data_IF_859952408058
#
_entry.id   IF_859952408058
#
_cell.length_a   1.000
_cell.length_b   1.000
_cell.length_c   1.000
_cell.angle_alpha   90.00
_cell.angle_beta   90.00
_cell.angle_gamma   90.00
#
_symmetry.space_group_name_H-M   'P 1'
#
loop_
_entity.id
_entity.type
_entity.pdbx_description
1 polymer ?
#
# COMPACT_ATOMS: atom_id res chain seq x y z
N UNK A 1 -0.33 -60.26 -14.30
CA UNK A 1 -1.37 -59.76 -13.17
C UNK A 1 -3.08 -60.04 -14.14
N UNK A 2 -4.16 -59.87 -13.66
CA UNK A 2 -5.24 -60.58 -13.94
C UNK A 2 -5.69 -58.99 -14.36
N UNK A 3 -6.67 -58.99 -15.33
CA UNK A 3 -7.25 -58.65 -16.65
C UNK A 3 -7.99 -57.32 -15.30
N UNK A 4 -8.46 -57.78 -14.21
CA UNK A 4 -9.08 -56.69 -13.18
C UNK A 4 -7.69 -55.60 -12.74
N UNK A 5 -6.72 -55.99 -12.51
CA UNK A 5 -5.78 -55.26 -11.68
C UNK A 5 -5.31 -54.00 -13.09
N UNK A 6 -4.98 -54.60 -14.26
CA UNK A 6 -5.23 -53.40 -15.51
C UNK A 6 -6.08 -52.96 -15.42
N UNK A 7 -7.62 -53.06 -15.21
CA UNK A 7 -7.96 -51.97 -15.69
C UNK A 7 -8.30 -51.00 -14.11
N UNK A 8 -7.79 -51.39 -13.14
CA UNK A 8 -8.07 -50.46 -11.85
C UNK A 8 -6.72 -49.94 -12.13
N UNK A 9 -5.71 -50.10 -12.33
CA UNK A 9 -4.26 -49.21 -11.95
C UNK A 9 -4.45 -48.20 -13.63
N UNK A 10 -5.00 -48.46 -14.63
CA UNK A 10 -5.42 -47.61 -15.56
C UNK A 10 -6.50 -46.18 -15.13
N UNK A 11 -7.74 -46.89 -14.31
CA UNK A 11 -8.44 -45.78 -13.67
C UNK A 11 -7.45 -44.73 -12.79
N UNK A 12 -6.43 -45.58 -11.66
CA UNK A 12 -5.78 -45.17 -10.68
C UNK A 12 -5.00 -43.44 -11.30
N UNK A 13 -4.43 -44.04 -12.29
CA UNK A 13 -3.58 -43.18 -13.28
C UNK A 13 -4.50 -42.19 -13.99
N UNK A 14 -5.40 -42.23 -14.48
CA UNK A 14 -6.36 -41.69 -14.98
C UNK A 14 -6.92 -40.56 -14.50
N UNK A 15 -7.74 -40.68 -13.06
CA UNK A 15 -7.93 -40.04 -11.72
C UNK A 15 -6.62 -39.45 -11.63
N UNK A 16 -5.44 -39.38 -10.78
CA UNK A 16 -4.07 -38.70 -10.70
C UNK A 16 -3.91 -37.91 -11.59
N UNK A 17 -4.26 -37.98 -13.31
CA UNK A 17 -3.31 -37.34 -14.20
C UNK A 17 -4.66 -36.03 -14.27
N UNK A 18 -5.79 -36.85 -14.27
CA UNK A 18 -7.05 -35.49 -14.16
C UNK A 18 -7.04 -34.26 -12.76
N UNK A 19 -6.21 -35.37 -11.43
CA UNK A 19 -5.95 -34.59 -10.38
C UNK A 19 -4.64 -32.98 -10.43
N UNK A 20 -4.05 -33.90 -11.62
CA UNK A 20 -2.70 -32.43 -11.43
C UNK A 20 -2.85 -31.78 -12.57
N UNK A 21 -4.00 -31.78 -13.57
CA UNK A 21 -4.14 -30.75 -14.49
C UNK A 21 -5.68 -29.87 -13.68
N UNK A 22 -5.65 -30.82 -13.22
CA UNK A 22 -7.22 -29.44 -12.49
C UNK A 22 -6.26 -28.68 -11.05
N UNK A 23 -4.90 -28.91 -10.91
CA UNK A 23 -3.95 -28.77 -9.96
C UNK A 23 -3.67 -27.05 -10.64
N UNK A 24 -3.02 -27.74 -12.22
CA UNK A 24 -2.20 -26.66 -12.79
C UNK A 24 -3.34 -25.27 -13.42
N UNK A 25 -4.76 -26.30 -13.80
CA UNK A 25 -5.77 -24.71 -14.42
C UNK A 25 -5.86 -23.74 -12.92
N UNK A 26 -6.18 -24.38 -11.76
CA UNK A 26 -6.66 -23.79 -10.60
C UNK A 26 -5.37 -23.04 -10.00
N UNK A 27 -3.75 -23.43 -10.07
CA UNK A 27 -3.10 -22.27 -9.99
C UNK A 27 -2.86 -21.10 -11.42
N UNK A 28 -3.30 -21.69 -12.91
CA UNK A 28 -2.97 -20.79 -13.41
C UNK A 28 -4.46 -19.61 -13.66
N UNK A 29 -5.30 -20.19 -13.24
CA UNK A 29 -6.71 -19.12 -12.42
C UNK A 29 -6.18 -18.51 -11.54
N UNK A 30 -5.58 -18.91 -10.43
CA UNK A 30 -5.05 -17.82 -9.48
C UNK A 30 -4.63 -16.75 -9.71
N UNK A 31 -3.23 -17.21 -10.33
CA UNK A 31 -2.74 -16.03 -11.04
C UNK A 31 -2.93 -14.90 -11.60
N UNK A 32 -3.78 -15.71 -12.60
CA UNK A 32 -4.45 -14.41 -13.44
C UNK A 32 -5.76 -13.44 -12.81
N UNK A 33 -6.45 -14.04 -11.82
CA UNK A 33 -6.72 -12.99 -10.69
C UNK A 33 -6.13 -12.38 -10.10
N UNK A 34 -5.24 -12.97 -9.63
CA UNK A 34 -4.35 -11.78 -8.59
C UNK A 34 -3.55 -10.87 -9.40
N UNK A 35 -3.06 -11.01 -10.50
CA UNK A 35 -2.11 -10.01 -11.37
C UNK A 35 -3.36 -8.88 -12.04
N UNK A 36 -4.43 -9.33 -12.18
CA UNK A 36 -5.88 -8.37 -12.35
C UNK A 36 -5.44 -7.14 -12.06
N UNK A 37 -6.00 -6.49 -13.03
CA UNK A 37 -6.04 -4.34 -12.30
C UNK A 37 -7.16 -4.36 -11.45
N UNK A 38 -8.21 -4.57 -11.98
CA UNK A 38 -9.68 -5.17 -10.66
C UNK A 38 -8.98 -6.00 -9.48
N UNK A 39 -8.29 -6.78 -8.98
CA UNK A 39 -7.99 -7.50 -8.18
C UNK A 39 -6.95 -6.31 -7.54
N UNK A 40 -6.07 -5.96 -8.07
CA UNK A 40 -4.76 -4.87 -7.34
C UNK A 40 -5.75 -4.03 -6.84
N UNK A 41 -6.18 -3.30 -7.87
CA UNK A 41 -7.30 -2.12 -7.11
C UNK A 41 -8.31 -2.16 -6.44
N UNK A 42 -8.99 -3.23 -6.28
CA UNK A 42 -9.92 -3.68 -5.03
C UNK A 42 -9.27 -3.89 -3.46
N UNK A 43 -7.65 -4.57 -3.74
CA UNK A 43 -7.06 -4.49 -2.42
C UNK A 43 -6.25 -3.34 -1.99
N UNK A 44 -6.13 -2.49 -2.96
CA UNK A 44 -5.50 -1.18 -2.75
C UNK A 44 -6.71 0.10 -2.00
N UNK A 45 -8.03 -0.26 -2.63
CA UNK A 45 -9.05 0.58 -1.62
C UNK A 45 -9.22 0.07 -0.90
N UNK A 46 -9.26 -1.55 -0.42
CA UNK A 46 -9.09 -2.10 0.90
C UNK A 46 -8.16 -1.90 1.64
N UNK A 47 -6.66 -1.42 1.75
CA UNK A 47 -5.87 -1.02 2.50
C UNK A 47 -5.97 0.95 2.57
N UNK A 48 -6.23 1.39 1.84
CA UNK A 48 -6.47 2.57 1.87
C UNK A 48 -7.29 3.23 3.18
N UNK A 49 -9.04 2.28 3.29
CA UNK A 49 -10.39 2.79 3.74
C UNK A 49 -9.35 2.34 5.37
N UNK A 50 -8.78 1.06 5.00
CA UNK A 50 -8.09 0.66 6.65
C UNK A 50 -6.95 1.70 7.03
N UNK A 51 -6.44 2.21 6.62
CA UNK A 51 -4.83 3.51 6.31
C UNK A 51 -5.88 4.75 6.53
N UNK A 52 -7.15 5.30 5.89
CA UNK A 52 -7.96 5.94 6.32
C UNK A 52 -8.85 6.07 8.27
N UNK A 53 -9.01 4.98 8.36
CA UNK A 53 -9.90 4.94 9.26
C UNK A 53 -8.48 4.61 10.63
N UNK A 54 -7.52 4.02 10.35
CA UNK A 54 -6.29 3.93 11.33
C UNK A 54 -5.58 5.23 11.81
N UNK A 55 -5.28 6.44 10.41
CA UNK A 55 -5.38 7.76 10.63
C UNK A 55 -5.97 8.48 11.50
N UNK A 56 -7.27 8.38 11.27
CA UNK A 56 -8.67 8.95 12.10
C UNK A 56 -8.55 8.65 13.36
N UNK A 57 -8.20 7.33 14.03
CA UNK A 57 -8.19 7.15 14.93
C UNK A 57 -7.03 7.71 15.67
N UNK A 58 -7.24 9.05 15.75
CA UNK A 58 -5.88 10.05 16.68
C UNK A 58 -5.49 9.23 18.51
N UNK A 59 -5.85 8.59 19.32
CA UNK A 59 -5.73 7.86 20.25
C UNK A 59 -4.62 6.66 19.97
N UNK A 60 -4.39 6.13 18.69
CA UNK A 60 -3.64 5.26 17.85
C UNK A 60 -2.33 6.04 17.78
N UNK A 61 -2.43 7.37 17.37
CA UNK A 61 -1.28 7.60 16.99
C UNK A 61 -0.21 8.08 17.77
N UNK A 62 1.22 7.22 17.59
CA UNK A 62 1.92 7.71 18.58
C UNK A 62 2.91 8.89 18.42
N UNK A 63 3.27 9.41 17.21
CA UNK A 63 3.92 10.42 17.17
C UNK A 63 3.81 10.61 15.79
N UNK A 64 4.05 11.74 14.82
CA UNK A 64 4.37 11.97 13.19
C UNK A 64 5.77 12.42 13.36
N UNK A 65 6.45 11.74 12.32
CA UNK A 65 7.77 12.01 11.63
C UNK A 65 8.02 12.17 10.48
N UNK A 66 8.35 13.72 10.63
CA UNK A 66 8.79 14.35 8.95
C UNK A 66 10.34 14.29 8.84
N UNK A 67 10.50 13.73 7.61
CA UNK A 67 11.88 13.74 6.84
C UNK A 67 11.96 14.99 6.13
N UNK A 68 12.80 15.52 6.12
CA UNK A 68 13.34 17.09 5.32
C UNK A 68 14.43 16.24 4.24
N UNK A 69 14.42 16.50 3.14
CA UNK A 69 14.97 16.68 1.79
C UNK A 69 16.16 16.81 1.75
N UNK A 70 16.60 17.86 2.36
CA UNK A 70 18.04 18.35 1.93
C UNK A 70 19.38 17.45 2.81
N UNK A 71 19.01 17.52 4.36
CA UNK A 71 20.13 17.35 5.20
C UNK A 71 19.57 15.87 6.20
N UNK A 72 18.86 14.90 5.76
CA UNK A 72 17.97 13.60 6.79
C UNK A 72 18.08 13.98 7.88
N UNK A 73 17.44 15.49 8.16
CA UNK A 73 16.77 16.10 9.62
C UNK A 73 15.50 15.20 9.76
N UNK A 74 15.68 14.87 10.74
CA UNK A 74 13.94 14.49 11.27
C UNK A 74 13.22 15.21 12.19
N UNK A 75 11.69 15.40 12.17
CA UNK A 75 11.41 16.18 13.59
C UNK A 75 10.20 15.16 13.86
N UNK A 76 10.02 14.95 15.20
CA UNK A 76 9.33 13.81 15.71
C UNK A 76 8.26 14.84 16.31
N UNK A 77 6.77 14.78 15.91
CA UNK A 77 5.69 15.46 16.27
C UNK A 77 4.79 14.51 17.18
N UNK A 78 4.81 14.98 18.35
CA UNK A 78 3.69 13.65 19.68
C UNK A 78 2.27 14.04 19.53
N UNK A 79 2.42 15.61 19.50
CA UNK A 79 0.71 16.13 19.66
C UNK A 79 0.79 16.67 18.39
N UNK A 80 0.05 15.67 17.02
CA UNK A 80 -0.38 15.67 15.78
C UNK A 80 -1.83 16.47 15.87
N UNK A 81 -2.35 17.23 14.96
CA UNK A 81 -3.52 17.95 14.75
C UNK A 81 -4.41 16.27 14.80
N UNK A 82 -5.53 16.50 15.85
CA UNK A 82 -6.76 15.98 15.30
C UNK A 82 -7.47 15.38 14.16
N UNK A 83 -7.17 16.60 13.35
CA UNK A 83 -7.94 16.86 11.95
C UNK A 83 -6.94 16.64 10.63
N UNK A 84 -6.11 16.38 11.08
CA UNK A 84 -4.80 16.12 10.37
C UNK A 84 -5.20 15.24 8.91
N UNK A 85 -5.92 14.23 8.63
CA UNK A 85 -6.41 13.28 7.53
C UNK A 85 -7.86 13.64 7.61
N UNK A 86 -8.74 14.42 8.11
CA UNK A 86 -10.46 14.51 7.85
C UNK A 86 -10.40 14.58 6.66
N UNK A 87 -9.60 15.23 6.08
CA UNK A 87 -10.06 15.41 3.87
C UNK A 87 -9.30 14.47 3.14
N UNK A 88 -8.73 13.37 3.83
CA UNK A 88 -7.78 12.52 3.19
C UNK A 88 -8.52 11.87 2.29
N UNK A 89 -8.63 11.85 0.79
CA UNK A 89 -8.87 10.88 -0.24
C UNK A 89 -8.14 10.62 -1.23
N UNK A 90 -8.36 9.24 -1.66
CA UNK A 90 -7.88 8.65 -3.18
C UNK A 90 -8.07 9.29 -4.25
N UNK A 91 -7.30 10.24 -4.99
CA UNK A 91 -7.15 10.87 -6.16
C UNK A 91 -7.21 9.38 -7.13
N UNK A 92 -6.44 8.89 -7.49
CA UNK A 92 -6.43 7.50 -8.33
C UNK A 92 -6.07 6.56 -7.88
N UNK A 93 -6.45 5.42 -8.19
CA UNK A 93 -6.37 3.85 -7.91
C UNK A 93 -4.96 3.69 -8.61
N UNK A 94 -4.54 4.40 -9.98
CA UNK A 94 -3.53 4.23 -10.47
C UNK A 94 -2.23 4.03 -9.85
N UNK A 95 -1.54 2.75 -10.18
CA UNK A 95 -0.33 3.10 -9.43
C UNK A 95 0.69 3.98 -10.23
N UNK A 96 1.78 4.46 -9.67
CA UNK A 96 2.83 4.87 -9.99
C UNK A 96 3.58 3.86 -10.88
N UNK A 97 3.62 3.46 -12.38
CA UNK A 97 4.36 2.25 -12.87
C UNK A 97 5.66 2.61 -13.15
N UNK A 98 6.17 4.01 -13.26
CA UNK A 98 7.51 4.54 -13.75
C UNK A 98 8.51 4.27 -12.31
N UNK A 99 9.36 3.12 -12.74
CA UNK A 99 10.19 3.34 -11.12
C UNK A 99 11.29 4.59 -11.29
N UNK A 100 11.38 5.20 -12.33
CA UNK A 100 12.24 6.23 -12.11
C UNK A 100 11.72 7.12 -11.11
N UNK A 101 10.87 7.52 -11.80
CA UNK A 101 9.15 8.41 -11.02
C UNK A 101 9.32 8.15 -9.04
N UNK A 102 9.49 6.50 -9.09
CA UNK A 102 9.09 5.59 -7.88
C UNK A 102 10.69 6.35 -7.22
N UNK A 103 11.38 6.36 -7.47
CA UNK A 103 12.59 5.92 -6.90
C UNK A 103 13.02 8.05 -6.60
N UNK A 104 13.05 8.60 -7.70
CA UNK A 104 12.75 10.22 -7.00
C UNK A 104 11.56 10.56 -6.25
N UNK A 105 10.60 9.89 -5.91
CA UNK A 105 9.82 10.23 -4.69
C UNK A 105 10.52 10.03 -3.82
N UNK A 106 11.49 8.43 -3.84
CA UNK A 106 11.39 7.97 -2.19
C UNK A 106 12.83 8.54 -1.91
N UNK A 107 13.77 9.37 -2.58
CA UNK A 107 15.30 10.23 -2.57
C UNK A 107 15.15 11.47 -1.99
N UNK A 108 14.29 12.66 -2.83
CA UNK A 108 14.06 13.75 -2.84
C UNK A 108 12.94 14.47 -2.66
N UNK A 109 11.73 13.97 -2.10
CA UNK A 109 10.57 14.41 -1.76
C UNK A 109 10.78 14.40 -0.32
N UNK A 110 9.95 15.25 0.45
CA UNK A 110 9.45 15.26 1.75
C UNK A 110 8.70 14.11 2.23
N UNK A 111 9.07 13.40 3.40
CA UNK A 111 8.05 12.07 3.84
C UNK A 111 7.50 12.31 5.10
N UNK A 112 6.26 12.28 5.34
CA UNK A 112 5.76 12.42 6.69
C UNK A 112 5.24 11.14 6.72
N UNK A 113 5.91 10.37 7.80
CA UNK A 113 5.19 9.14 8.32
C UNK A 113 4.32 8.71 9.87
N UNK A 114 3.67 8.19 9.62
CA UNK A 114 2.90 8.66 10.92
C UNK A 114 2.89 7.12 11.71
N UNK A 115 3.18 6.77 12.80
CA UNK A 115 3.81 5.70 13.57
C UNK A 115 2.57 5.84 14.70
N UNK A 116 2.10 4.16 14.89
CA UNK A 116 0.75 3.65 15.23
C UNK A 116 1.03 2.84 16.63
N UNK A 117 0.41 3.07 18.02
CA UNK A 117 0.72 2.64 18.83
C UNK A 117 1.02 0.91 19.09
N UNK A 118 0.33 0.34 17.82
CA UNK A 118 1.12 -1.19 17.73
C UNK A 118 2.42 -1.34 17.09
N UNK A 119 2.90 -0.15 16.36
CA UNK A 119 4.60 -0.42 16.08
C UNK A 119 4.12 -0.84 14.47
N UNK A 120 2.74 -0.05 13.91
CA UNK A 120 3.32 0.29 12.47
C UNK A 120 3.01 1.45 12.23
N UNK A 121 3.38 1.67 10.73
CA UNK A 121 3.48 2.99 10.45
C UNK A 121 2.75 2.96 8.95
N UNK A 122 2.37 4.44 8.37
CA UNK A 122 2.43 4.82 7.15
C UNK A 122 3.27 6.25 6.63
N UNK A 123 3.47 6.00 5.32
CA UNK A 123 3.63 7.04 5.30
C UNK A 123 3.23 7.97 3.92
N UNK A 124 3.62 9.15 3.72
CA UNK A 124 3.05 10.02 2.65
C UNK A 124 4.12 10.71 1.96
N UNK A 125 4.06 10.40 0.73
CA UNK A 125 5.33 11.42 0.03
C UNK A 125 4.77 12.80 -0.76
N UNK A 126 5.33 14.14 -0.12
CA UNK A 126 5.14 15.02 -0.92
C UNK A 126 5.77 15.86 -1.90
N UNK A 127 5.40 16.19 -2.79
CA UNK A 127 6.10 16.97 -3.98
C UNK A 127 5.74 18.27 -4.18
N UNK A 128 7.11 18.40 -5.23
CA UNK A 128 7.15 19.91 -4.89
C UNK A 128 5.67 20.66 -5.40
N UNK A 129 5.06 19.97 -6.75
CA UNK A 129 4.04 20.30 -7.48
C UNK A 129 2.62 20.57 -6.45
N UNK A 130 3.04 19.88 -5.01
CA UNK A 130 1.71 20.06 -3.92
C UNK A 130 1.32 18.81 -4.27
N UNK A 131 1.54 17.44 -4.83
CA UNK A 131 0.53 16.49 -4.77
C UNK A 131 1.11 15.64 -3.18
N UNK A 132 0.01 14.78 -3.21
CA UNK A 132 0.82 14.03 -1.85
C UNK A 132 0.38 12.43 -2.75
N UNK A 133 1.12 11.53 -2.65
CA UNK A 133 1.51 10.07 -2.57
C UNK A 133 1.39 9.11 -1.21
N UNK A 134 0.63 8.16 -1.32
CA UNK A 134 0.29 7.18 -0.08
C UNK A 134 1.05 6.08 -0.88
N UNK A 135 1.94 5.17 0.41
CA UNK A 135 2.38 3.79 0.57
C UNK A 135 2.88 3.19 -0.79
N UNK A 136 2.08 2.72 -1.71
CA UNK A 136 2.80 1.95 -2.90
C UNK A 136 2.51 2.87 -4.42
N UNK A 137 2.10 4.60 -3.71
CA UNK A 137 2.43 5.58 -4.82
C UNK A 137 0.43 5.70 -5.80
N UNK A 138 -0.18 5.89 -4.57
CA UNK A 138 -1.47 6.05 -4.93
C UNK A 138 -1.28 7.55 -4.86
N UNK A 139 -2.04 8.01 -5.23
CA UNK A 139 -1.94 9.80 -5.21
C UNK A 139 -3.07 9.73 -4.46
N UNK A 140 -3.19 11.06 -3.86
CA UNK A 140 -3.74 11.17 -2.29
C UNK A 140 -4.30 12.26 -2.53
N UNK A 141 -5.83 13.07 -1.97
CA UNK A 141 -5.74 14.32 -1.63
C UNK A 141 -6.21 14.95 -0.54
N UNK A 142 -5.00 15.24 0.38
CA UNK A 142 -5.13 15.60 1.99
C UNK A 142 -4.85 17.02 1.89
N UNK A 143 -5.27 18.33 1.86
CA UNK A 143 -5.03 19.84 1.65
C UNK A 143 -4.37 20.18 3.25
N UNK A 144 -5.07 19.67 4.34
CA UNK A 144 -4.99 19.59 5.59
C UNK A 144 -3.59 18.66 5.91
N UNK A 145 -3.31 18.46 5.60
CA UNK A 145 -1.84 17.68 5.74
C UNK A 145 -0.53 18.00 5.08
N UNK A 146 -1.08 18.55 3.41
CA UNK A 146 -0.02 19.91 2.91
C UNK A 146 -0.07 21.56 3.56
N UNK A 147 -1.42 21.72 4.17
CA UNK A 147 -1.40 23.05 5.00
C UNK A 147 -0.34 23.03 6.04
N UNK A 148 -0.70 22.01 7.27
CA UNK A 148 -0.05 21.57 8.32
C UNK A 148 1.86 21.37 7.70
N UNK A 149 1.78 20.82 6.64
CA UNK A 149 3.58 20.25 6.59
C UNK A 149 4.04 21.71 6.28
N UNK A 150 3.62 22.73 6.04
CA UNK A 150 3.98 23.95 5.29
C UNK A 150 3.78 25.03 6.06
N UNK A 151 3.15 24.80 7.53
CA UNK A 151 3.28 25.57 8.48
C UNK A 151 4.22 24.53 9.53
N UNK A 152 4.33 23.69 9.78
CA UNK A 152 5.76 23.29 10.39
C UNK A 152 7.11 23.56 9.90
N UNK A 153 7.21 23.44 8.56
CA UNK A 153 8.45 23.90 7.90
C UNK A 153 9.08 25.07 7.64
N UNK A 154 7.89 26.36 8.00
CA UNK A 154 7.93 27.90 7.96
C UNK A 154 8.63 27.94 9.32
N UNK A 155 7.86 27.47 10.34
CA UNK A 155 7.97 27.48 12.23
C UNK A 155 9.40 26.89 12.55
N UNK A 156 10.41 25.88 11.38
CA UNK A 156 11.50 25.21 11.91
C UNK A 156 12.94 25.90 10.94
N UNK A 157 12.50 26.98 10.43
CA UNK A 157 13.23 27.89 9.48
C UNK A 157 13.39 28.82 9.92
#
# INVERSE_FOLDING_TARGET
MSSKAKRIAEWIFIGLFIAIVASFASIQIYRSVVNSDWYTERQARKSFEQMVEKVNDTDNIKYVEIEFDDDNDLLNIYDAPAELFDDLKISSYERVEDIEKLLALYRSEPCITVFFNDNTATSFYLTEDGKVYWGDLFEVDCPSLLDWYNEVVNENK
#
